data_IF_942171866021
#
_entry.id   IF_942171866021
#
_cell.length_a   1.000
_cell.length_b   1.000
_cell.length_c   1.000
_cell.angle_alpha   90.00
_cell.angle_beta   90.00
_cell.angle_gamma   90.00
#
_symmetry.space_group_name_H-M   'P 1'
#
loop_
_entity.id
_entity.type
_entity.pdbx_description
1 polymer ?
#
# COMPACT_ATOMS: atom_id res chain seq x y z
N UNK A 1 -1.20 -25.67 16.41
CA UNK A 1 -1.56 -24.15 15.40
C UNK A 1 -0.37 -23.29 16.61
N UNK A 2 0.58 -22.11 16.11
CA UNK A 2 0.93 -20.97 16.61
C UNK A 2 0.17 -19.74 16.41
N UNK A 3 0.19 -19.01 17.30
CA UNK A 3 -0.16 -17.86 17.05
C UNK A 3 0.54 -16.99 15.65
N UNK A 4 -0.02 -15.92 14.93
CA UNK A 4 1.04 -15.44 13.94
C UNK A 4 1.73 -14.34 14.65
N UNK A 5 2.74 -14.34 14.41
CA UNK A 5 4.02 -13.60 15.07
C UNK A 5 4.81 -12.84 14.19
N UNK A 6 5.63 -11.71 14.53
CA UNK A 6 6.58 -11.00 14.23
C UNK A 6 7.93 -10.89 14.32
N UNK A 7 9.30 -11.29 13.56
CA UNK A 7 10.20 -11.17 14.18
C UNK A 7 11.02 -9.78 13.86
N UNK A 8 11.42 -8.88 15.00
CA UNK A 8 11.65 -7.60 14.37
C UNK A 8 13.25 -7.28 14.66
N UNK A 9 14.25 -6.51 13.87
CA UNK A 9 15.28 -5.90 14.68
C UNK A 9 15.23 -4.75 13.92
N UNK A 10 15.56 -3.65 15.32
CA UNK A 10 15.58 -2.07 15.01
C UNK A 10 16.80 -1.32 15.27
N UNK A 11 17.64 -0.61 14.44
CA UNK A 11 18.46 0.35 14.80
C UNK A 11 18.56 1.46 14.96
N UNK A 12 18.63 2.43 15.75
CA UNK A 12 18.32 4.08 15.74
C UNK A 12 19.91 4.48 15.72
N UNK A 13 20.20 5.48 15.42
CA UNK A 13 20.93 6.81 15.56
C UNK A 13 20.41 8.26 15.21
N UNK A 14 20.84 8.78 16.64
CA UNK A 14 20.15 10.38 16.41
C UNK A 14 21.15 11.31 16.92
N UNK A 15 21.19 12.65 16.65
CA UNK A 15 22.32 13.43 17.17
C UNK A 15 21.53 15.28 16.96
N UNK A 16 22.27 15.69 18.08
CA UNK A 16 21.57 16.88 18.22
C UNK A 16 22.29 17.99 18.41
N UNK A 17 23.30 18.95 17.53
CA UNK A 17 24.18 20.13 16.84
C UNK A 17 23.73 21.27 17.14
N UNK A 18 23.86 22.41 17.53
CA UNK A 18 23.68 23.67 18.25
C UNK A 18 21.84 23.54 18.27
N UNK A 19 21.50 24.06 16.87
CA UNK A 19 20.11 24.44 16.54
C UNK A 19 19.34 23.15 15.09
N UNK A 20 20.10 22.46 15.45
CA UNK A 20 19.91 20.82 14.19
C UNK A 20 19.78 19.99 15.03
N UNK A 21 18.72 18.80 14.41
CA UNK A 21 18.71 17.92 15.31
C UNK A 21 18.60 17.13 14.15
N UNK A 22 18.93 15.57 14.06
CA UNK A 22 18.18 14.57 12.91
C UNK A 22 18.65 13.01 13.64
N UNK A 23 17.92 11.94 13.09
CA UNK A 23 17.70 10.82 13.36
C UNK A 23 17.33 9.97 12.41
N UNK A 24 17.83 8.54 12.37
CA UNK A 24 18.11 7.63 11.21
C UNK A 24 17.69 6.54 12.14
N UNK A 25 16.20 6.13 11.57
CA UNK A 25 15.90 4.63 12.15
C UNK A 25 15.78 3.39 10.81
N UNK A 26 16.20 1.95 11.07
CA UNK A 26 16.14 1.23 10.58
C UNK A 26 15.05 0.37 11.22
N UNK A 27 14.46 -0.47 10.31
CA UNK A 27 13.81 -1.72 11.08
C UNK A 27 13.46 -2.71 10.04
N UNK A 28 13.85 -4.00 10.80
CA UNK A 28 13.26 -5.44 9.60
C UNK A 28 12.34 -6.14 10.76
N UNK A 29 11.54 -6.48 9.45
CA UNK A 29 10.35 -7.48 9.98
C UNK A 29 10.65 -8.57 9.08
N UNK A 30 10.44 -9.49 10.16
CA UNK A 30 10.18 -10.74 9.29
C UNK A 30 8.58 -11.77 9.94
N UNK A 31 7.77 -11.80 9.35
CA UNK A 31 6.50 -12.30 9.90
C UNK A 31 6.60 -13.62 9.54
N UNK A 32 5.93 -14.59 10.86
CA UNK A 32 6.15 -15.92 10.64
C UNK A 32 4.62 -16.84 11.24
N UNK A 33 4.64 -17.55 10.97
CA UNK A 33 3.48 -18.74 11.72
C UNK A 33 1.53 -18.26 11.20
N UNK A 34 2.12 -17.66 9.79
CA UNK A 34 0.77 -17.30 9.22
C UNK A 34 -0.34 -17.98 9.00
N UNK A 35 -1.50 -18.19 9.53
CA UNK A 35 -2.80 -18.82 8.78
C UNK A 35 -2.88 -19.08 7.70
N UNK A 36 -2.70 -20.41 7.16
CA UNK A 36 -3.07 -21.06 5.81
C UNK A 36 -4.37 -22.13 6.14
N UNK A 37 -4.67 -22.18 4.82
CA UNK A 37 -6.00 -23.24 4.74
C UNK A 37 -5.28 -24.47 3.90
N UNK A 38 -5.60 -25.77 4.66
CA UNK A 38 -4.91 -27.27 4.08
C UNK A 38 -5.85 -27.75 3.27
N UNK A 39 -5.61 -28.25 1.90
CA UNK A 39 -6.92 -29.17 1.56
C UNK A 39 -6.38 -29.84 0.79
N UNK A 40 -6.07 -31.27 1.06
CA UNK A 40 -5.66 -31.88 0.42
C UNK A 40 -5.45 -33.25 0.69
N UNK A 41 -5.09 -34.71 -0.37
CA UNK A 41 -6.13 -35.96 -0.05
C UNK A 41 -5.67 -36.72 0.84
N UNK A 42 -4.47 -36.21 1.85
CA UNK A 42 -4.40 -36.57 3.10
C UNK A 42 -5.30 -36.18 4.38
N UNK A 43 -6.23 -34.44 4.00
CA UNK A 43 -6.82 -33.84 4.81
C UNK A 43 -7.98 -34.70 5.32
N UNK A 44 -8.40 -36.06 3.89
CA UNK A 44 -9.49 -36.37 4.08
C UNK A 44 -11.02 -35.75 3.66
N UNK A 45 -11.95 -36.44 3.73
CA UNK A 45 -13.65 -36.22 3.13
C UNK A 45 -14.51 -35.75 4.60
N UNK A 46 -15.29 -34.93 4.55
CA UNK A 46 -16.40 -34.97 5.66
C UNK A 46 -17.99 -35.42 4.83
N UNK A 47 -18.96 -35.79 5.57
CA UNK A 47 -20.27 -35.88 4.50
C UNK A 47 -21.20 -34.28 5.69
N UNK A 48 -22.07 -33.95 4.81
CA UNK A 48 -23.21 -33.14 5.81
C UNK A 48 -24.34 -34.37 6.01
N UNK A 49 -25.23 -33.97 6.40
CA UNK A 49 -26.54 -34.95 6.95
C UNK A 49 -27.27 -34.91 6.13
N UNK A 50 -27.15 -34.92 4.72
CA UNK A 50 -27.50 -35.44 3.64
C UNK A 50 -26.68 -36.19 2.74
N UNK A 51 -25.55 -36.81 3.55
CA UNK A 51 -25.01 -38.01 2.64
C UNK A 51 -24.04 -37.13 1.83
N UNK A 52 -24.02 -35.56 1.43
CA UNK A 52 -23.23 -35.40 0.29
C UNK A 52 -21.76 -35.09 0.57
N UNK A 53 -20.54 -35.93 -0.12
CA UNK A 53 -19.37 -35.91 0.48
C UNK A 53 -18.22 -34.33 0.18
N UNK A 54 -17.61 -33.83 1.04
CA UNK A 54 -17.30 -32.76 1.22
C UNK A 54 -15.40 -32.79 1.23
N UNK A 55 -14.71 -32.25 0.54
CA UNK A 55 -13.27 -32.56 0.85
C UNK A 55 -12.87 -31.65 2.48
N UNK A 56 -11.99 -31.96 2.58
CA UNK A 56 -12.19 -31.45 4.62
C UNK A 56 -10.93 -30.28 4.28
N UNK A 57 -11.23 -28.84 4.61
CA UNK A 57 -10.24 -28.15 4.79
C UNK A 57 -9.94 -28.14 6.38
N UNK A 58 -8.88 -27.91 6.40
CA UNK A 58 -7.99 -28.05 7.71
C UNK A 58 -7.27 -26.53 7.50
N UNK A 59 -7.40 -25.91 8.96
CA UNK A 59 -6.91 -24.74 9.08
C UNK A 59 -5.38 -24.99 9.45
N UNK A 60 -4.05 -24.28 9.79
CA UNK A 60 -2.95 -24.60 9.98
C UNK A 60 -1.80 -23.35 10.06
N UNK A 61 -0.91 -23.50 10.66
CA UNK A 61 0.07 -22.37 10.23
C UNK A 61 0.91 -22.91 8.79
N UNK A 62 0.53 -22.13 7.12
CA UNK A 62 1.20 -21.99 6.42
C UNK A 62 2.72 -21.59 6.04
N UNK A 63 3.45 -23.03 5.64
CA UNK A 63 4.85 -22.91 5.83
C UNK A 63 5.48 -22.24 4.16
N UNK A 64 4.80 -22.00 3.09
CA UNK A 64 4.61 -21.26 2.26
C UNK A 64 4.94 -19.67 2.54
N UNK A 65 3.93 -19.07 3.05
CA UNK A 65 3.42 -18.02 3.71
C UNK A 65 4.71 -17.05 3.95
N UNK A 66 4.91 -16.10 2.93
CA UNK A 66 6.39 -15.39 3.55
C UNK A 66 6.10 -13.78 3.20
N UNK A 67 5.53 -13.10 4.69
CA UNK A 67 5.91 -11.42 4.35
C UNK A 67 6.93 -10.62 5.22
N UNK A 68 7.79 -9.92 4.23
CA UNK A 68 8.81 -9.30 5.28
C UNK A 68 8.39 -7.57 4.97
N UNK A 69 9.28 -7.44 5.92
CA UNK A 69 9.32 -5.14 5.59
C UNK A 69 10.72 -4.64 6.16
N UNK A 70 11.20 -3.91 4.91
CA UNK A 70 12.37 -3.18 6.08
C UNK A 70 11.86 -1.75 5.56
N UNK A 71 12.72 -0.88 6.66
CA UNK A 71 11.72 0.72 6.50
C UNK A 71 12.91 1.44 6.89
N UNK A 72 13.62 2.19 6.64
CA UNK A 72 14.51 3.27 6.70
C UNK A 72 13.98 5.12 6.56
N UNK A 73 14.11 5.44 7.95
CA UNK A 73 13.04 6.46 8.09
C UNK A 73 14.44 7.60 8.53
N UNK A 74 14.13 8.51 8.00
CA UNK A 74 15.21 9.49 8.22
C UNK A 74 14.14 10.86 8.86
N UNK A 75 14.79 11.66 9.74
CA UNK A 75 14.13 13.02 10.15
C UNK A 75 15.24 13.98 10.15
N UNK A 76 15.15 14.95 10.01
CA UNK A 76 15.95 16.21 10.39
C UNK A 76 15.42 17.41 10.68
N UNK A 77 15.78 18.30 11.33
CA UNK A 77 15.33 19.95 11.38
C UNK A 77 16.45 20.37 12.15
N UNK A 78 15.97 22.13 11.55
CA UNK A 78 16.89 23.03 12.05
C UNK A 78 16.42 24.22 12.55
N UNK A 79 16.38 25.13 12.79
CA UNK A 79 15.70 26.01 13.67
C UNK A 79 16.94 27.05 13.23
N UNK A 80 16.78 28.43 12.80
CA UNK A 80 17.30 29.54 12.43
C UNK A 80 16.44 30.59 13.61
N UNK A 81 16.79 31.81 13.60
CA UNK A 81 16.21 32.88 14.32
C UNK A 81 14.45 32.77 14.27
N UNK A 82 13.88 33.04 12.90
CA UNK A 82 12.74 33.32 12.31
C UNK A 82 12.26 31.98 11.14
N UNK A 83 13.46 31.43 10.83
CA UNK A 83 13.21 30.20 10.18
C UNK A 83 13.12 28.87 10.98
N UNK A 84 12.18 28.38 10.25
CA UNK A 84 12.35 26.42 10.98
C UNK A 84 11.99 26.00 9.62
N UNK A 85 13.43 24.65 9.75
CA UNK A 85 13.19 23.95 8.49
C UNK A 85 13.34 22.51 9.01
N UNK A 86 12.58 21.91 8.28
CA UNK A 86 12.45 20.32 8.84
C UNK A 86 12.47 19.56 7.53
N UNK A 87 12.43 18.07 7.63
CA UNK A 87 11.46 17.21 6.42
C UNK A 87 12.28 15.63 7.46
N UNK A 88 11.26 14.88 6.81
CA UNK A 88 11.08 13.15 6.72
C UNK A 88 11.54 12.46 5.70
N UNK A 89 11.74 11.12 5.54
CA UNK A 89 11.84 10.64 4.22
C UNK A 89 12.11 9.27 4.84
N UNK A 90 11.02 8.29 4.11
CA UNK A 90 10.95 7.26 4.52
C UNK A 90 11.32 6.18 3.26
N UNK A 91 12.25 5.31 3.21
CA UNK A 91 12.60 4.67 2.36
C UNK A 91 11.77 2.69 2.67
N UNK A 92 10.76 2.76 2.12
CA UNK A 92 10.49 1.04 2.52
C UNK A 92 10.23 0.16 1.80
N UNK A 93 10.20 -1.05 2.13
CA UNK A 93 9.86 -2.54 1.26
C UNK A 93 8.76 -3.32 2.15
N UNK A 94 8.15 -3.57 1.32
CA UNK A 94 7.21 -4.74 2.08
C UNK A 94 6.87 -6.13 0.87
N UNK A 95 7.54 -7.02 1.03
CA UNK A 95 7.57 -8.04 -0.06
C UNK A 95 7.26 -9.59 0.81
N UNK A 96 6.91 -10.41 0.00
CA UNK A 96 6.49 -11.90 0.31
C UNK A 96 5.50 -12.02 -0.80
N UNK A 97 4.87 -13.27 -0.61
CA UNK A 97 3.91 -13.77 -1.46
C UNK A 97 2.50 -13.68 -0.58
N UNK A 98 2.62 -13.34 0.48
CA UNK A 98 1.61 -13.13 1.06
C UNK A 98 0.76 -11.83 1.90
N UNK A 99 -0.51 -11.33 1.63
CA UNK A 99 -0.64 -10.01 2.05
C UNK A 99 -1.43 -10.12 3.55
N UNK A 100 -2.13 -11.13 3.55
CA UNK A 100 -2.92 -11.64 4.98
C UNK A 100 -4.12 -10.86 5.05
N UNK A 101 -4.54 -9.60 4.24
CA UNK A 101 -5.92 -8.81 3.87
C UNK A 101 -5.92 -8.07 2.63
N UNK A 102 -7.48 -8.02 2.22
CA UNK A 102 -7.91 -7.07 1.17
C UNK A 102 -8.42 -5.82 1.75
N UNK A 103 -9.51 -5.15 0.37
CA UNK A 103 -10.35 -4.25 0.72
C UNK A 103 -11.31 -4.30 1.13
N UNK A 104 -11.90 -5.69 0.83
CA UNK A 104 -13.15 -5.54 1.67
C UNK A 104 -13.62 -6.82 3.23
N UNK A 105 -11.94 -7.26 3.93
CA UNK A 105 -11.94 -8.37 4.47
C UNK A 105 -10.48 -8.31 5.35
N UNK A 106 -10.77 -8.51 6.71
CA UNK A 106 -10.13 -8.23 7.85
C UNK A 106 -8.54 -9.23 7.45
N UNK A 107 -8.42 -10.02 8.43
CA UNK A 107 -7.33 -11.43 8.06
C UNK A 107 -8.18 -12.11 7.62
N UNK A 108 -7.07 -12.36 6.30
CA UNK A 108 -8.02 -13.19 5.61
C UNK A 108 -6.59 -14.42 5.37
N UNK A 109 -6.75 -15.63 5.05
CA UNK A 109 -5.99 -17.44 5.39
C UNK A 109 -5.14 -17.43 3.88
N UNK A 110 -4.13 -17.90 4.09
CA UNK A 110 -3.25 -18.37 3.07
C UNK A 110 -3.96 -19.73 2.58
N UNK A 111 -4.27 -19.42 0.78
CA UNK A 111 -4.45 -20.62 0.00
C UNK A 111 -3.55 -21.44 -0.61
N UNK A 112 -2.26 -21.35 -0.64
CA UNK A 112 -0.91 -22.03 -1.17
C UNK A 112 -0.91 -23.29 -1.13
N UNK A 113 -1.70 -23.48 -0.09
CA UNK A 113 -2.08 -25.35 0.54
C UNK A 113 -2.94 -26.08 0.04
N UNK A 114 -4.02 -25.27 -0.46
CA UNK A 114 -5.47 -26.27 -0.90
C UNK A 114 -4.84 -26.78 -2.62
N UNK A 115 -5.40 -27.97 -2.84
CA UNK A 115 -5.09 -28.09 -3.74
C UNK A 115 -4.04 -27.91 -4.71
N UNK A 116 -2.53 -28.60 -4.15
CA UNK A 116 -1.08 -28.00 -4.35
C UNK A 116 -0.66 -28.61 -5.79
N UNK A 117 -1.77 -29.59 -6.31
CA UNK A 117 -1.09 -30.15 -7.53
C UNK A 117 -2.23 -29.34 -8.70
N UNK A 118 -2.67 -27.99 -8.28
CA UNK A 118 -3.10 -27.17 -9.43
C UNK A 118 -2.05 -26.16 -9.25
N UNK A 119 -1.46 -25.88 -8.42
CA UNK A 119 -0.64 -24.39 -7.75
C UNK A 119 0.54 -24.65 -8.67
N UNK A 120 1.57 -23.67 -8.39
CA UNK A 120 2.70 -23.99 -8.53
C UNK A 120 3.39 -22.09 -7.80
N UNK A 121 4.44 -22.34 -7.00
CA UNK A 121 5.13 -20.93 -6.57
C UNK A 121 5.09 -19.79 -7.49
N UNK A 122 5.91 -20.27 -8.56
CA UNK A 122 6.49 -19.17 -9.62
C UNK A 122 5.32 -18.61 -10.32
N UNK A 123 3.77 -18.79 -10.61
CA UNK A 123 3.01 -18.11 -10.69
C UNK A 123 1.80 -18.18 -10.26
N UNK A 124 1.32 -18.81 -9.30
CA UNK A 124 0.23 -18.86 -8.82
C UNK A 124 0.28 -18.23 -7.62
N UNK A 125 1.64 -17.97 -6.72
CA UNK A 125 2.29 -17.11 -5.62
C UNK A 125 3.24 -17.32 -5.39
N UNK A 126 3.77 -16.02 -6.50
CA UNK A 126 5.24 -15.51 -6.31
C UNK A 126 5.62 -15.18 -5.48
N UNK A 127 6.64 -14.68 -5.11
CA UNK A 127 7.35 -13.53 -4.09
C UNK A 127 7.64 -12.21 -5.21
N UNK A 128 7.44 -11.19 -4.35
CA UNK A 128 7.64 -9.95 -5.02
C UNK A 128 7.16 -8.86 -4.10
N UNK A 129 6.95 -7.45 -4.52
CA UNK A 129 6.07 -6.73 -3.81
C UNK A 129 4.75 -6.92 -3.44
N UNK A 130 4.63 -6.70 -2.26
CA UNK A 130 3.31 -6.85 -1.54
C UNK A 130 2.39 -5.41 -1.97
N UNK A 131 1.22 -5.34 -1.94
CA UNK A 131 0.21 -4.17 -2.43
C UNK A 131 -0.11 -3.33 -1.22
N UNK A 132 0.50 -2.08 -1.27
CA UNK A 132 0.57 -1.58 -0.32
C UNK A 132 2.11 -1.08 -0.09
N UNK A 133 3.06 -1.67 -0.80
CA UNK A 133 4.47 -0.98 -0.87
C UNK A 133 4.74 0.15 -1.53
N UNK A 134 4.80 0.72 -0.58
CA UNK A 134 5.32 2.29 -1.27
C UNK A 134 6.80 2.78 -0.58
N UNK A 135 7.87 2.72 -1.74
CA UNK A 135 8.96 2.42 -1.97
C UNK A 135 9.66 4.14 -1.26
N UNK A 136 9.29 5.15 -1.34
CA UNK A 136 9.61 6.77 -1.07
C UNK A 136 8.20 7.46 -0.71
N UNK A 137 8.56 8.12 0.75
CA UNK A 137 7.61 9.15 1.39
C UNK A 137 8.38 9.93 1.66
N UNK A 138 8.29 11.34 1.67
CA UNK A 138 9.24 12.45 1.58
C UNK A 138 7.84 13.63 2.18
N UNK A 139 8.33 14.58 3.28
CA UNK A 139 7.45 15.21 4.00
C UNK A 139 8.72 16.44 4.09
N UNK A 140 9.02 17.31 3.58
CA UNK A 140 9.21 19.00 3.93
C UNK A 140 8.85 19.95 3.93
N UNK A 141 9.32 20.69 5.40
CA UNK A 141 8.25 21.75 5.48
C UNK A 141 9.09 22.77 5.86
N UNK A 142 8.97 24.07 5.95
CA UNK A 142 9.43 25.45 6.15
C UNK A 142 8.15 26.05 7.47
N UNK A 143 8.77 26.91 8.19
CA UNK A 143 8.10 27.69 8.99
C UNK A 143 8.25 29.05 8.92
N UNK A 144 7.96 30.04 8.59
CA UNK A 144 8.93 31.24 8.58
C UNK A 144 7.69 32.30 9.70
N UNK A 145 8.47 32.78 10.54
CA UNK A 145 8.10 33.94 11.47
C UNK A 145 8.43 35.02 10.74
N UNK A 146 7.24 36.22 9.93
CA UNK A 146 7.29 37.36 9.04
C UNK A 146 7.83 38.37 10.63
N UNK A 147 9.41 38.93 10.09
CA UNK A 147 9.37 40.17 11.15
C UNK A 147 8.83 41.78 10.34
N UNK A 148 7.96 41.92 11.84
CA UNK A 148 7.68 42.97 11.84
C UNK A 148 6.74 43.74 12.72
N UNK A 149 6.36 45.02 12.71
CA UNK A 149 5.94 45.86 14.04
C UNK A 149 5.04 44.93 14.71
N UNK A 150 5.00 44.92 16.11
CA UNK A 150 4.17 44.07 16.65
C UNK A 150 2.29 45.23 16.63
N UNK A 151 2.89 46.21 16.49
CA UNK A 151 1.26 46.66 15.75
C UNK A 151 0.45 46.45 14.69
N UNK A 152 1.24 45.52 13.46
CA UNK A 152 0.46 45.20 12.59
C UNK A 152 0.42 44.01 13.43
N UNK A 153 0.23 42.72 13.72
CA UNK A 153 0.55 41.75 14.54
C UNK A 153 1.49 40.50 14.12
N UNK A 154 1.13 39.23 14.42
CA UNK A 154 2.21 38.69 14.32
C UNK A 154 1.83 37.46 12.85
N UNK A 155 3.05 37.11 12.34
CA UNK A 155 2.28 36.63 10.80
C UNK A 155 3.19 35.50 10.92
N UNK A 156 3.09 34.42 10.30
CA UNK A 156 3.42 32.85 10.20
C UNK A 156 3.33 32.56 8.46
N UNK A 157 4.50 32.10 7.55
CA UNK A 157 3.79 30.85 6.78
C UNK A 157 4.66 29.99 6.81
N UNK A 158 3.73 29.23 6.65
CA UNK A 158 4.07 27.52 6.26
C UNK A 158 3.91 26.83 5.05
N UNK A 159 5.22 26.66 4.76
CA UNK A 159 5.08 25.54 3.19
C UNK A 159 5.59 23.70 4.08
N UNK A 160 4.65 23.04 3.15
CA UNK A 160 4.93 21.49 3.30
C UNK A 160 4.61 21.26 2.08
N UNK A 161 5.88 20.34 1.72
CA UNK A 161 6.19 19.86 0.15
C UNK A 161 6.01 17.94 0.95
N UNK A 162 5.21 17.22 -0.12
CA UNK A 162 4.55 16.39 -0.19
C UNK A 162 5.37 15.36 -1.03
N UNK A 163 5.62 14.15 -0.77
CA UNK A 163 6.52 13.49 -2.36
C UNK A 163 5.99 11.46 -1.98
N UNK A 164 4.89 11.59 -2.59
CA UNK A 164 5.05 9.58 -2.25
C UNK A 164 5.44 8.87 -3.60
N UNK A 165 5.69 8.15 -3.49
CA UNK A 165 5.29 7.09 -4.88
C UNK A 165 4.74 6.64 -5.44
N UNK A 166 5.09 5.90 -6.85
CA UNK A 166 3.44 4.89 -6.73
C UNK A 166 3.36 3.51 -5.86
N UNK A 167 2.26 3.18 -5.30
CA UNK A 167 2.04 1.64 -4.75
C UNK A 167 1.75 0.53 -5.67
N UNK A 168 2.70 -0.33 -5.25
CA UNK A 168 2.87 -1.63 -6.06
C UNK A 168 1.53 -2.24 -6.06
N UNK A 169 1.01 -2.81 -7.03
CA UNK A 169 -0.19 -3.87 -7.12
C UNK A 169 0.13 -5.28 -8.08
N UNK A 170 -0.78 -6.06 -7.19
CA UNK A 170 -0.77 -7.14 -7.80
C UNK A 170 -1.71 -7.54 -9.34
N UNK A 171 -0.43 -7.44 -10.71
CA UNK A 171 -1.70 -7.94 -11.81
C UNK A 171 -1.73 -9.49 -12.23
N UNK A 172 -2.74 -10.10 -11.60
CA UNK A 172 -3.27 -11.46 -12.14
C UNK A 172 -4.70 -11.55 -12.34
N UNK A 173 -4.71 -12.68 -13.25
CA UNK A 173 -6.01 -12.88 -13.52
C UNK A 173 -6.25 -14.75 -12.96
N UNK A 174 -7.18 -15.34 -13.59
CA UNK A 174 -8.04 -16.84 -13.11
C UNK A 174 -7.24 -17.28 -14.07
N UNK A 175 -7.14 -18.58 -14.27
CA UNK A 175 -6.67 -19.50 -15.22
C UNK A 175 -7.17 -21.12 -14.61
N UNK A 176 -7.33 -21.65 -16.00
CA UNK A 176 -8.10 -22.89 -15.36
C UNK A 176 -7.27 -24.18 -15.34
N UNK A 177 -6.55 -24.59 -14.57
CA UNK A 177 -5.99 -25.78 -14.57
C UNK A 177 -6.07 -27.51 -14.46
N UNK A 178 -7.16 -27.21 -14.22
CA UNK A 178 -8.07 -29.04 -14.43
C UNK A 178 -7.94 -29.54 -15.44
N UNK A 179 -7.81 -29.00 -17.10
CA UNK A 179 -7.61 -29.64 -17.94
C UNK A 179 -5.78 -30.16 -17.98
N UNK A 180 -4.54 -30.04 -17.51
CA UNK A 180 -3.15 -30.64 -16.98
C UNK A 180 -3.30 -31.05 -16.05
N UNK A 181 -3.97 -31.12 -15.02
CA UNK A 181 -3.69 -31.90 -13.79
C UNK A 181 -4.65 -33.21 -13.85
N UNK A 182 -4.65 -34.54 -13.35
CA UNK A 182 -4.85 -35.35 -13.14
C UNK A 182 -6.06 -35.49 -12.05
N UNK A 183 -6.98 -35.38 -11.96
CA UNK A 183 -7.86 -35.19 -10.84
C UNK A 183 -7.34 -36.47 -9.45
N UNK A 184 -6.46 -36.29 -8.62
CA UNK A 184 -5.74 -36.96 -7.75
C UNK A 184 -7.33 -37.59 -6.94
N UNK A 185 -8.33 -37.47 -6.96
CA UNK A 185 -9.79 -38.00 -6.29
C UNK A 185 -10.11 -36.43 -5.48
N UNK A 186 -9.99 -35.55 -5.94
CA UNK A 186 -10.89 -34.25 -5.38
C UNK A 186 -12.98 -34.28 -5.72
N UNK A 187 -12.88 -34.71 -4.79
CA UNK A 187 -14.77 -34.80 -4.73
C UNK A 187 -14.79 -33.17 -5.55
N UNK A 188 -14.68 -32.29 -5.51
CA UNK A 188 -14.79 -31.24 -6.22
C UNK A 188 -13.29 -30.51 -6.53
N UNK A 189 -12.85 -30.45 -7.83
CA UNK A 189 -11.41 -29.86 -7.99
C UNK A 189 -11.98 -28.73 -7.93
N UNK A 190 -10.22 -28.01 -7.97
CA UNK A 190 -10.20 -26.24 -8.05
C UNK A 190 -10.85 -25.93 -9.63
N UNK A 191 -11.85 -24.84 -9.44
CA UNK A 191 -12.42 -24.66 -10.93
C UNK A 191 -11.34 -23.81 -11.82
N UNK A 192 -10.63 -22.80 -10.98
CA UNK A 192 -9.25 -21.85 -11.30
C UNK A 192 -8.59 -21.23 -10.48
N UNK A 193 -7.50 -20.92 -10.73
CA UNK A 193 -6.55 -20.43 -9.98
C UNK A 193 -5.88 -19.06 -10.20
N UNK A 194 -5.45 -17.97 -9.50
CA UNK A 194 -5.16 -16.77 -9.74
C UNK A 194 -3.09 -17.59 -10.82
N UNK A 195 -3.12 -16.69 -11.47
CA UNK A 195 -1.61 -16.23 -12.30
C UNK A 195 -1.31 -14.98 -12.70
N UNK A 196 -0.31 -15.15 -12.04
CA UNK A 196 0.86 -13.51 -11.74
C UNK A 196 1.53 -13.86 -13.53
N UNK A 197 0.88 -13.04 -14.41
CA UNK A 197 1.40 -12.44 -15.99
C UNK A 197 2.51 -11.70 -15.95
N UNK A 198 2.72 -10.74 -14.86
CA UNK A 198 4.05 -10.07 -14.59
C UNK A 198 4.38 -10.55 -12.92
N UNK A 199 5.29 -10.30 -12.77
CA UNK A 199 5.88 -10.51 -11.21
C UNK A 199 5.09 -9.34 -10.63
N UNK A 200 5.15 -10.06 -9.37
CA UNK A 200 4.48 -9.21 -8.29
C UNK A 200 4.67 -8.11 -8.18
N UNK A 201 3.75 -7.07 -7.88
CA UNK A 201 3.79 -6.14 -7.47
C UNK A 201 4.74 -4.92 -8.32
N UNK A 202 5.17 -5.58 -9.63
CA UNK A 202 5.75 -4.47 -10.63
C UNK A 202 5.32 -3.65 -11.01
N UNK A 203 3.69 -3.09 -11.30
CA UNK A 203 2.52 -2.61 -11.60
C UNK A 203 3.00 -1.32 -10.65
N UNK A 204 2.98 -0.02 -10.79
CA UNK A 204 3.26 0.69 -9.90
C UNK A 204 2.22 2.38 -10.11
N UNK A 205 1.32 2.34 -9.52
CA UNK A 205 1.06 3.86 -9.82
C UNK A 205 1.38 5.07 -10.17
N UNK A 206 0.91 6.16 -10.43
CA UNK A 206 1.75 7.39 -10.55
C UNK A 206 2.25 7.85 -8.95
N UNK A 207 3.23 8.59 -9.22
CA UNK A 207 3.82 9.15 -7.58
C UNK A 207 3.20 10.59 -7.44
N UNK A 208 2.81 10.91 -6.47
CA UNK A 208 2.04 12.04 -6.00
C UNK A 208 2.88 13.18 -5.09
N UNK A 209 2.09 14.59 -5.66
CA UNK A 209 3.29 15.24 -4.83
C UNK A 209 2.35 16.63 -4.55
N UNK A 210 2.55 17.22 -3.51
CA UNK A 210 1.50 18.68 -3.39
C UNK A 210 2.67 19.49 -2.58
N UNK A 211 2.47 20.59 -2.99
CA UNK A 211 3.33 21.94 -2.33
C UNK A 211 1.94 22.82 -1.59
N UNK A 212 1.74 22.46 -0.36
CA UNK A 212 1.07 23.33 0.51
C UNK A 212 1.57 24.58 1.48
N UNK A 213 0.30 25.48 0.97
CA UNK A 213 1.24 26.71 1.42
C UNK A 213 0.00 27.24 3.03
N UNK A 214 0.14 27.60 3.99
CA UNK A 214 -0.02 27.98 5.13
C UNK A 214 -0.17 29.21 5.67
N UNK A 215 -0.53 30.14 5.56
CA UNK A 215 -0.41 31.96 6.42
C UNK A 215 -1.57 31.80 7.65
N UNK A 216 -0.77 32.47 8.34
CA UNK A 216 -1.35 32.61 9.61
C UNK A 216 -1.03 34.25 9.93
N UNK A 217 -1.99 34.70 10.63
CA UNK A 217 -2.10 36.15 11.27
C UNK A 217 -2.65 36.52 12.61
N UNK A 218 -2.00 36.69 14.13
CA UNK A 218 -2.87 37.42 14.70
C UNK A 218 -2.64 38.76 15.47
N UNK A 219 -3.60 39.50 15.71
CA UNK A 219 -3.11 40.76 16.37
C UNK A 219 -3.72 40.52 17.83
N UNK A 220 -3.32 41.20 19.31
CA UNK A 220 -3.46 41.33 20.17
C UNK A 220 -4.37 42.61 20.63
N UNK A 221 -6.04 42.83 20.59
CA UNK A 221 -6.35 43.86 21.03
C UNK A 221 -6.68 44.81 22.24
N UNK A 222 -6.22 46.42 22.24
CA UNK A 222 -5.89 46.90 23.66
C UNK A 222 -4.87 46.38 24.18
N UNK A 223 -4.50 47.75 25.45
CA UNK A 223 -3.27 47.76 26.37
C UNK A 223 -3.28 46.59 27.37
N UNK A 224 -4.18 45.81 27.65
CA UNK A 224 -4.16 44.59 28.30
C UNK A 224 -3.87 43.08 27.39
N UNK A 225 -4.13 43.24 26.45
CA UNK A 225 -3.71 42.05 25.31
C UNK A 225 -4.99 40.70 25.84
N UNK A 226 -6.15 41.04 26.35
CA UNK A 226 -6.82 40.06 26.42
C UNK A 226 -8.29 39.54 25.42
N UNK A 227 -7.96 40.01 24.11
CA UNK A 227 -8.30 39.91 22.94
C UNK A 227 -7.74 39.81 21.95
N UNK A 228 -8.04 38.66 20.81
CA UNK A 228 -6.62 39.12 19.97
C UNK A 228 -8.23 38.28 18.68
N UNK A 229 -7.77 39.06 17.57
CA UNK A 229 -8.00 39.11 16.00
C UNK A 229 -7.58 38.05 15.35
N UNK A 230 -7.72 36.98 14.94
CA UNK A 230 -6.70 36.01 13.70
C UNK A 230 -7.16 35.96 12.54
N UNK A 231 -6.50 35.19 11.85
CA UNK A 231 -6.87 34.87 10.26
C UNK A 231 -5.73 33.50 9.82
N UNK A 232 -6.49 32.54 9.49
CA UNK A 232 -5.79 31.37 8.57
C UNK A 232 -6.37 31.09 7.79
N UNK A 233 -5.14 31.19 6.66
CA UNK A 233 -5.68 30.43 5.29
C UNK A 233 -4.84 29.58 4.67
N UNK A 234 -5.12 28.67 3.93
CA UNK A 234 -4.57 27.39 3.93
C UNK A 234 -4.69 27.10 2.35
N UNK A 235 -3.70 26.48 1.65
CA UNK A 235 -3.82 26.31 0.29
C UNK A 235 -3.27 25.04 0.09
N UNK A 236 -4.02 23.12 0.34
CA UNK A 236 -2.87 22.44 -0.61
C UNK A 236 -3.33 22.28 -1.95
N UNK A 237 -1.69 21.26 -2.19
CA UNK A 237 -1.97 21.31 -3.18
C UNK A 237 -1.64 22.62 -4.39
N UNK A 238 -1.02 23.33 -4.04
CA UNK A 238 -0.94 24.95 -4.85
C UNK A 238 -0.97 24.78 -6.18
N UNK A 239 -0.09 23.81 -6.64
CA UNK A 239 0.55 23.70 -8.48
C UNK A 239 -0.59 23.11 -9.00
N UNK A 240 -1.64 22.28 -8.16
CA UNK A 240 -3.12 21.83 -8.79
C UNK A 240 -2.37 20.50 -9.60
N UNK A 241 -1.08 19.97 -9.21
CA UNK A 241 -0.50 18.30 -9.79
C UNK A 241 -1.92 17.93 -9.90
N UNK A 242 -2.12 16.83 -10.87
CA UNK A 242 -2.83 15.71 -10.77
C UNK A 242 -1.75 14.08 -10.90
N UNK A 243 -2.33 13.34 -10.17
CA UNK A 243 -1.38 12.08 -10.65
C UNK A 243 -2.85 10.59 -10.15
N UNK A 244 -2.70 9.76 -11.17
CA UNK A 244 -3.42 8.28 -10.80
C UNK A 244 -2.96 7.69 -9.83
N UNK A 245 -3.85 7.19 -8.75
CA UNK A 245 -2.94 6.71 -7.45
C UNK A 245 -4.04 5.43 -7.66
N UNK A 246 -4.76 5.17 -8.38
CA UNK A 246 -5.94 3.61 -8.60
C UNK A 246 -6.34 3.79 -10.15
N UNK A 247 -7.00 2.91 -10.19
CA UNK A 247 -7.73 2.40 -11.62
C UNK A 247 -8.21 1.27 -11.69
N UNK A 248 -8.63 0.67 -12.83
CA UNK A 248 -8.86 -0.84 -13.10
C UNK A 248 -7.34 -1.43 -13.46
N UNK A 249 -7.14 -2.52 -12.96
CA UNK A 249 -6.11 -3.48 -13.12
C UNK A 249 -6.61 -4.51 -13.65
N UNK A 250 -7.58 -4.95 -14.37
CA UNK A 250 -8.40 -6.73 -15.03
C UNK A 250 -7.29 -6.94 -15.96
N UNK A 251 -6.87 -7.99 -16.21
CA UNK A 251 -6.73 -8.61 -16.84
C UNK A 251 -7.88 -9.45 -17.79
N UNK A 252 -7.23 -10.35 -18.76
CA UNK A 252 -8.51 -10.99 -19.79
C UNK A 252 -7.50 -12.36 -19.63
N UNK A 253 -7.97 -13.41 -19.30
CA UNK A 253 -7.81 -14.85 -19.82
C UNK A 253 -8.60 -15.58 -20.43
N UNK A 254 -8.66 -16.89 -20.79
CA UNK A 254 -9.21 -17.67 -21.25
C UNK A 254 -10.45 -17.86 -20.25
N UNK A 255 -10.33 -17.59 -19.24
CA UNK A 255 -11.26 -17.94 -18.17
C UNK A 255 -12.55 -17.24 -18.18
N UNK A 256 -12.13 -16.07 -18.42
CA UNK A 256 -13.11 -14.77 -18.61
C UNK A 256 -13.45 -14.23 -19.89
N UNK A 257 -12.95 -14.63 -20.79
CA UNK A 257 -12.96 -14.30 -22.25
C UNK A 257 -12.16 -15.55 -23.23
N UNK A 258 -13.16 -15.95 -23.90
CA UNK A 258 -12.65 -17.11 -24.41
C UNK A 258 -12.14 -16.92 -25.82
N UNK A 259 -12.08 -15.03 -25.81
CA UNK A 259 -10.97 -15.30 -27.61
C UNK A 259 -9.49 -15.52 -27.23
N UNK A 260 -9.40 -15.71 -25.96
CA UNK A 260 -7.99 -16.21 -25.52
C UNK A 260 -7.84 -17.65 -25.36
N UNK A 261 -6.66 -18.35 -25.97
CA UNK A 261 -5.87 -19.44 -26.07
C UNK A 261 -5.65 -20.02 -24.27
N UNK A 262 -6.21 -21.33 -24.43
CA UNK A 262 -5.72 -21.66 -23.05
C UNK A 262 -4.07 -22.38 -22.96
N UNK A 263 -3.40 -22.38 -22.10
CA UNK A 263 -2.24 -22.80 -21.99
C UNK A 263 -1.51 -23.82 -21.09
N UNK A 264 -0.42 -24.63 -20.51
CA UNK A 264 -0.52 -25.45 -19.65
C UNK A 264 0.18 -24.42 -18.45
N UNK A 265 0.15 -23.79 -17.58
CA UNK A 265 1.23 -22.82 -17.10
C UNK A 265 1.76 -24.10 -16.17
N UNK A 266 2.24 -25.39 -16.31
CA UNK A 266 3.13 -25.81 -15.81
C UNK A 266 4.16 -25.85 -16.22
N UNK A 267 4.54 -25.88 -18.16
CA UNK A 267 5.20 -26.54 -19.36
C UNK A 267 5.35 -25.15 -19.93
N UNK A 268 4.58 -24.21 -19.85
CA UNK A 268 4.41 -22.81 -20.93
C UNK A 268 4.57 -21.30 -20.21
N UNK A 269 4.95 -20.83 -20.50
CA UNK A 269 4.94 -19.41 -20.04
C UNK A 269 3.95 -18.46 -21.22
N UNK A 270 2.68 -17.87 -20.69
CA UNK A 270 1.52 -17.27 -21.46
C UNK A 270 2.30 -16.23 -21.95
N UNK A 271 1.60 -16.22 -23.90
CA UNK A 271 1.84 -14.86 -24.48
C UNK A 271 1.03 -14.01 -24.27
N UNK A 272 1.45 -12.76 -23.83
CA UNK A 272 0.57 -11.50 -24.44
C UNK A 272 -0.06 -10.89 -25.84
N UNK A 273 -1.54 -11.27 -25.49
CA UNK A 273 -2.18 -10.95 -27.05
C UNK A 273 -2.72 -12.53 -27.81
N UNK A 274 -2.28 -13.42 -26.65
CA UNK A 274 -2.66 -15.06 -27.41
C UNK A 274 -3.19 -15.56 -26.12
N UNK A 275 -2.83 -15.58 -24.94
CA UNK A 275 -3.52 -16.15 -23.59
C UNK A 275 -3.96 -15.85 -22.77
N UNK A 276 -3.70 -13.71 -22.43
CA UNK A 276 -3.73 -13.19 -22.08
C UNK A 276 -3.64 -11.84 -22.44
N UNK A 277 -4.43 -10.82 -22.11
CA UNK A 277 -4.27 -9.14 -22.43
C UNK A 277 -4.53 -8.94 -21.14
N UNK A 278 -4.15 -7.22 -21.04
CA UNK A 278 -4.75 -6.13 -20.65
C UNK A 278 -5.95 -5.92 -20.68
N UNK A 279 -7.02 -5.61 -19.58
CA UNK A 279 -8.84 -5.20 -20.16
C UNK A 279 -8.59 -4.02 -20.72
N UNK A 280 -9.40 -3.29 -21.85
CA UNK A 280 -9.22 -2.27 -22.58
C UNK A 280 -9.39 -0.91 -21.73
N UNK A 281 -9.99 -1.08 -20.24
CA UNK A 281 -9.47 -0.08 -19.57
C UNK A 281 -8.09 -0.14 -18.80
N UNK A 282 -7.84 -1.36 -18.84
CA UNK A 282 -6.51 -1.38 -17.72
C UNK A 282 -5.89 0.13 -17.64
N UNK A 283 -5.61 0.34 -15.93
CA UNK A 283 -4.59 1.67 -15.62
C UNK A 283 -5.76 2.97 -15.75
N UNK A 284 -6.81 2.54 -16.57
CA UNK A 284 -7.54 4.12 -16.14
C UNK A 284 -8.53 3.82 -15.05
N UNK A 285 -8.50 5.17 -13.86
CA UNK A 285 -9.55 5.74 -13.17
C UNK A 285 -10.51 4.89 -13.63
N UNK A 286 -11.52 4.64 -12.12
CA UNK A 286 -12.88 4.08 -12.29
C UNK A 286 -13.98 5.24 -11.86
N UNK A 287 -13.54 6.15 -10.61
CA UNK A 287 -13.78 7.11 -9.69
C UNK A 287 -12.86 8.30 -9.60
N UNK A 288 -13.42 9.64 -9.19
CA UNK A 288 -12.90 10.76 -8.93
C UNK A 288 -12.05 10.79 -7.74
N UNK A 289 -11.82 9.91 -6.46
CA UNK A 289 -11.08 9.44 -5.78
C UNK A 289 -9.74 8.15 -6.41
N UNK A 290 -10.05 8.01 -7.57
CA UNK A 290 -8.86 7.44 -8.03
C UNK A 290 -7.19 8.43 -8.25
N UNK A 291 -7.69 9.60 -8.39
CA UNK A 291 -6.83 10.73 -8.52
C UNK A 291 -6.53 11.43 -7.36
N UNK A 292 -5.11 12.19 -6.96
CA UNK A 292 -4.61 12.76 -5.93
C UNK A 292 -5.44 13.94 -5.95
N UNK A 293 -5.86 13.91 -4.54
CA UNK A 293 -6.95 15.50 -4.45
C UNK A 293 -6.74 16.72 -5.18
N UNK A 294 -7.79 16.89 -6.00
CA UNK A 294 -7.25 18.40 -6.27
C UNK A 294 -7.19 19.82 -5.64
N UNK A 295 -6.56 21.01 -6.14
CA UNK A 295 -6.10 22.44 -5.04
C UNK A 295 -7.20 22.10 -3.98
N UNK A 296 -7.32 22.47 -2.83
CA UNK A 296 -8.15 22.67 -1.96
C UNK A 296 -7.91 24.21 -1.48
N UNK A 297 -8.63 25.40 -1.22
CA UNK A 297 -8.41 26.28 -0.07
C UNK A 297 -9.41 26.20 1.01
N UNK A 298 -9.14 26.54 2.12
CA UNK A 298 -9.54 26.46 3.45
C UNK A 298 -9.36 28.33 3.93
N UNK A 299 -9.81 28.64 5.13
CA UNK A 299 -9.73 29.51 5.68
C UNK A 299 -10.57 29.89 7.03
N UNK A 300 -10.14 30.51 8.17
CA UNK A 300 -10.51 30.91 9.43
C UNK A 300 -10.40 32.04 9.86
N UNK A 301 -11.37 32.83 10.57
CA UNK A 301 -11.38 34.15 11.28
C UNK A 301 -12.25 34.36 12.20
N UNK A 302 -11.68 35.33 13.38
CA UNK A 302 -12.64 35.42 14.15
C UNK A 302 -11.32 36.19 15.64
N UNK A 303 -12.31 36.27 16.85
CA UNK A 303 -11.78 36.72 17.76
C UNK A 303 -11.61 35.76 18.62
N UNK A 304 -10.87 35.61 19.42
CA UNK A 304 -10.24 34.85 20.91
C UNK A 304 -10.01 35.80 22.14
N UNK A 305 -10.72 35.69 23.02
CA UNK A 305 -10.64 35.77 24.38
C UNK A 305 -10.11 35.47 25.64
#
# INVERSE_FOLDING_TARGET
MTSPSVNEVSLGVQNQVRRGAWRLDYVHRKSADMYGDFLNLSTGRVTDSAGRPFDLTLVSNSPQAKRRYDGLTADARYRFTSLQVGGNYTLSRTWGNFNGENVGSGPIRATFDTFAEYRQESWNFPTGYNPGDQRHKTRAWLAYTVPMRETLGHVEVGVLQRADSGVAVDVNGSVDTRPYVTNPGYVTPISNVAYYVIPRGEFRWDSTFSTDLAITWGKKLGQAGRSEVFFRGIVSNLTNNTARQRGDININTRFNNTAFQAFNPFTTAPVQGANWDYSPTFGQPQAFDDYQPARQFGFSAGLRF
#
